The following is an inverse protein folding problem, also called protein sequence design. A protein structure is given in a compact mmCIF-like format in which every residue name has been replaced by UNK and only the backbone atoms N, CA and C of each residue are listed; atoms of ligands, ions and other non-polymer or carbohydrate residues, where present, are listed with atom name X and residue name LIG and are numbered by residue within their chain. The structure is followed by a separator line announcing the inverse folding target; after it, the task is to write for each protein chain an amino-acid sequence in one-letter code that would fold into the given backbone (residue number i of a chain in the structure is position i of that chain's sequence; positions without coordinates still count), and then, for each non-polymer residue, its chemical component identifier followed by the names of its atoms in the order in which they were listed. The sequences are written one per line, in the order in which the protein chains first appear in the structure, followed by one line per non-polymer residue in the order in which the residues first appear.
data_IF_711520161465
#
_entry.id   IF_711520161465
#
_cell.length_a   1.000
_cell.length_b   1.000
_cell.length_c   1.000
_cell.angle_alpha   90.00
_cell.angle_beta   90.00
_cell.angle_gamma   90.00
#
_symmetry.space_group_name_H-M   'P 1'
#
loop_
_entity.id
_entity.type
_entity.pdbx_description
1 polymer ?
#
# COMPACT_ATOMS: atom_id res chain seq x y z
N UNK A 1 9.47 6.47 -2.22
CA UNK A 1 8.68 6.73 -3.75
C UNK A 1 8.96 5.89 -4.47
N UNK A 2 7.96 5.26 -5.62
CA UNK A 2 8.22 3.67 -5.90
C UNK A 2 7.18 4.50 -7.05
N UNK A 3 7.54 3.30 -8.43
CA UNK A 3 7.21 3.67 -9.50
C UNK A 3 6.38 2.17 -10.24
N UNK A 4 5.07 2.78 -10.77
CA UNK A 4 3.96 1.73 -11.13
C UNK A 4 4.62 0.47 -12.07
N UNK A 5 3.78 -0.63 -11.68
CA UNK A 5 4.59 -1.78 -12.80
C UNK A 5 4.51 -1.53 -14.14
N UNK A 6 4.20 -0.87 -14.75
CA UNK A 6 3.68 -0.25 -15.87
C UNK A 6 5.22 1.10 -16.34
N UNK A 7 5.49 1.29 -14.88
CA UNK A 7 6.70 2.86 -15.60
C UNK A 7 6.35 3.29 -15.53
N UNK A 8 4.49 3.70 -15.67
CA UNK A 8 3.99 4.94 -16.53
C UNK A 8 3.80 6.24 -14.85
N UNK A 9 3.43 5.72 -13.77
CA UNK A 9 3.34 6.14 -12.62
C UNK A 9 4.21 6.23 -12.03
N UNK A 10 4.67 7.66 -10.95
CA UNK A 10 5.45 7.56 -9.79
C UNK A 10 4.43 8.12 -8.58
N UNK A 11 4.41 7.17 -7.67
CA UNK A 11 3.97 7.54 -6.16
C UNK A 11 4.95 8.17 -5.16
N UNK A 12 4.67 9.45 -4.95
CA UNK A 12 5.69 9.81 -3.64
C UNK A 12 5.00 10.33 -1.83
N UNK A 13 5.62 10.34 -1.32
CA UNK A 13 5.25 11.14 0.01
C UNK A 13 5.77 11.84 -0.09
N UNK A 14 5.33 13.17 0.47
CA UNK A 14 5.78 14.72 1.05
C UNK A 14 6.10 14.41 2.56
N UNK A 15 7.50 14.96 2.86
CA UNK A 15 8.10 15.42 3.99
C UNK A 15 7.02 16.52 4.84
N UNK A 16 5.98 16.73 4.47
CA UNK A 16 5.03 17.86 5.26
C UNK A 16 4.06 17.76 6.24
N UNK A 17 3.67 18.32 7.12
CA UNK A 17 2.65 17.64 8.07
C UNK A 17 1.63 16.99 7.89
N UNK A 18 0.89 16.91 6.78
CA UNK A 18 0.21 15.68 6.35
C UNK A 18 0.67 14.79 5.10
N UNK A 19 1.62 14.50 5.08
CA UNK A 19 2.65 13.35 4.67
C UNK A 19 2.18 13.11 3.43
N UNK A 20 1.71 14.47 2.26
CA UNK A 20 1.06 14.38 1.30
C UNK A 20 1.60 13.13 0.19
N UNK A 21 0.61 12.44 -0.06
CA UNK A 21 0.77 11.48 -1.05
C UNK A 21 0.59 11.88 -2.49
N UNK A 22 1.27 11.89 -3.49
CA UNK A 22 1.37 12.07 -4.69
C UNK A 22 1.27 11.20 -5.72
N UNK A 23 0.11 11.12 -6.54
CA UNK A 23 0.65 10.61 -7.82
C UNK A 23 1.02 11.35 -8.91
N UNK A 24 1.86 10.94 -10.16
CA UNK A 24 2.05 11.51 -11.37
C UNK A 24 2.70 11.08 -12.22
N UNK A 25 2.07 11.39 -13.40
CA UNK A 25 2.89 10.46 -14.92
C UNK A 25 4.42 11.33 -14.51
N UNK A 26 5.59 10.42 -14.26
CA UNK A 26 6.90 11.30 -14.11
C UNK A 26 6.98 11.61 -15.67
N UNK A 27 7.03 11.29 -16.71
CA UNK A 27 7.71 11.60 -17.71
C UNK A 27 6.97 12.94 -18.12
N UNK A 28 5.39 13.49 -17.83
CA UNK A 28 4.93 14.48 -18.63
C UNK A 28 5.08 15.49 -17.56
N UNK A 29 4.74 14.97 -16.54
CA UNK A 29 4.96 15.71 -15.01
C UNK A 29 3.68 15.79 -14.76
N UNK A 30 2.52 15.33 -15.66
CA UNK A 30 1.34 15.45 -15.04
C UNK A 30 0.78 15.19 -13.78
N UNK A 31 0.13 15.74 -12.59
CA UNK A 31 -0.28 15.31 -11.52
C UNK A 31 -1.93 14.57 -11.24
N UNK A 32 -1.57 13.30 -11.12
CA UNK A 32 -2.89 12.49 -11.47
C UNK A 32 -3.74 12.67 -10.04
N UNK A 33 -3.51 12.57 -8.76
CA UNK A 33 -4.08 12.63 -7.62
C UNK A 33 -2.71 13.37 -6.74
N UNK A 34 -3.87 14.27 -5.48
CA UNK A 34 -3.12 14.43 -4.56
C UNK A 34 -3.97 13.90 -3.39
N UNK A 35 -3.51 13.68 -2.04
CA UNK A 35 -4.12 13.25 -1.00
C UNK A 35 -3.54 13.58 0.39
N UNK A 36 -4.06 13.81 1.32
CA UNK A 36 -3.45 13.87 2.74
C UNK A 36 -3.09 12.00 3.23
N UNK A 37 -1.82 12.41 3.50
CA UNK A 37 -1.29 10.65 3.52
C UNK A 37 -1.33 10.30 5.29
N UNK A 38 -0.85 10.84 6.43
CA UNK A 38 -1.04 10.46 7.80
C UNK A 38 -0.73 11.59 8.55
N UNK A 39 -1.04 12.10 9.14
CA UNK A 39 -0.45 12.61 10.78
C UNK A 39 0.86 12.34 11.02
N UNK A 40 1.09 10.63 11.10
CA UNK A 40 2.07 10.47 11.74
C UNK A 40 3.51 10.30 10.39
N UNK A 41 4.38 9.58 10.62
CA UNK A 41 5.40 9.28 9.78
C UNK A 41 5.08 8.25 9.03
N UNK A 42 4.90 8.29 7.87
CA UNK A 42 4.62 7.19 6.28
C UNK A 42 6.23 7.26 6.63
N UNK A 43 6.64 5.78 6.17
CA UNK A 43 8.36 5.04 5.95
C UNK A 43 8.03 4.85 5.01
N UNK A 44 7.28 4.12 3.79
CA UNK A 44 7.00 3.50 2.46
C UNK A 44 5.99 3.28 2.15
N UNK A 45 5.92 3.55 0.72
CA UNK A 45 5.18 3.80 -0.29
C UNK A 45 5.30 2.46 -0.91
N UNK A 46 4.23 1.65 -1.72
CA UNK A 46 4.59 0.36 -2.29
C UNK A 46 3.59 0.21 -3.94
N UNK A 47 3.62 0.27 -5.09
CA UNK A 47 2.50 -0.22 -5.59
C UNK A 47 2.39 -1.29 -6.10
N UNK A 48 1.28 -1.98 -5.53
CA UNK A 48 1.21 -3.56 -6.04
C UNK A 48 1.51 -3.98 -7.40
N UNK A 49 2.31 -4.88 -7.51
CA UNK A 49 2.44 -5.31 -8.68
C UNK A 49 1.65 -6.08 -9.32
N UNK A 50 1.03 -7.07 -8.94
CA UNK A 50 0.00 -7.64 -8.83
C UNK A 50 -1.55 -6.80 -9.25
N UNK A 51 -1.94 -5.89 -8.77
CA UNK A 51 -3.67 -5.08 -9.34
C UNK A 51 -2.89 -3.60 -9.64
N UNK A 52 -3.76 -3.20 -10.42
CA UNK A 52 -2.74 -1.97 -11.45
C UNK A 52 -3.99 -0.76 -10.62
N UNK A 53 -3.29 0.12 -10.26
CA UNK A 53 -4.10 1.73 -9.30
C UNK A 53 -3.72 1.33 -7.67
N UNK A 54 -3.32 -0.15 -7.63
CA UNK A 54 -3.45 -0.16 -6.15
C UNK A 54 -2.09 0.21 -5.59
N UNK A 55 -1.90 0.94 -4.12
CA UNK A 55 -0.86 0.96 -3.81
C UNK A 55 -0.56 0.49 -2.21
N UNK A 56 -0.09 0.81 -1.42
CA UNK A 56 -0.10 0.33 0.42
C UNK A 56 0.73 1.56 0.67
N UNK A 57 0.89 1.47 1.77
CA UNK A 57 1.66 2.35 2.92
C UNK A 57 1.61 2.43 3.86
N UNK A 58 2.34 2.31 4.78
CA UNK A 58 3.16 1.77 6.00
C UNK A 58 4.22 2.70 6.51
N UNK A 59 3.97 3.02 7.95
CA UNK A 59 4.19 3.78 8.90
C UNK A 59 4.11 3.77 10.28
N UNK A 60 4.62 4.88 11.47
CA UNK A 60 4.14 4.75 12.83
C UNK A 60 2.23 5.00 12.72
N UNK A 61 1.89 3.15 13.45
CA UNK A 61 0.69 3.23 13.43
C UNK A 61 -0.62 3.26 11.84
N UNK A 62 0.33 3.09 11.05
CA UNK A 62 -0.37 3.32 9.16
C UNK A 62 0.11 2.33 8.82
N UNK A 63 -1.14 1.84 8.36
CA UNK A 63 -1.05 0.80 7.17
C UNK A 63 -2.25 1.10 6.25
N UNK A 64 -1.86 1.59 5.43
CA UNK A 64 -3.30 1.80 4.62
C UNK A 64 -2.84 1.26 3.06
N UNK A 65 -4.29 0.77 2.72
CA UNK A 65 -4.12 0.14 1.00
C UNK A 65 -5.07 1.64 0.24
N UNK A 66 -4.54 1.87 -0.84
CA UNK A 66 -5.23 3.07 -1.55
C UNK A 66 -5.30 2.31 -2.54
N UNK A 67 -6.44 2.67 -3.81
CA UNK A 67 -7.03 2.66 -5.02
C UNK A 67 -7.13 4.05 -5.34
N UNK A 68 -6.41 4.02 -6.71
CA UNK A 68 -7.10 5.01 -7.49
C UNK A 68 -8.94 5.22 -8.28
N UNK A 69 -9.49 6.36 -7.84
CA UNK A 69 -10.78 6.07 -8.52
C UNK A 69 -10.98 8.06 -9.33
N UNK A 70 -10.14 8.10 -10.22
CA UNK A 70 -10.89 9.00 -11.32
C UNK A 70 -8.84 9.84 -10.73
N UNK A 71 -9.08 11.47 -10.02
CA UNK A 71 -8.09 12.37 -10.08
C UNK A 71 -7.92 12.29 -8.71
N UNK A 72 -8.51 11.19 -7.50
CA UNK A 72 -8.47 11.04 -6.24
C UNK A 72 -7.90 9.48 -6.05
N UNK A 73 -7.88 9.54 -4.58
CA UNK A 73 -7.47 7.99 -3.67
C UNK A 73 -8.35 7.62 -2.60
N UNK A 74 -8.59 6.43 -2.93
CA UNK A 74 -9.58 5.75 -1.60
C UNK A 74 -8.73 5.29 -0.62
N UNK A 75 -8.63 5.72 0.31
CA UNK A 75 -7.67 4.56 1.05
C UNK A 75 -8.94 3.72 2.03
N UNK A 76 -8.37 2.81 2.35
CA UNK A 76 -9.28 1.25 3.65
C UNK A 76 -7.88 1.14 4.50
N UNK A 77 -8.36 1.44 5.87
CA UNK A 77 -7.00 0.55 6.80
C UNK A 77 -6.69 -0.59 6.79
N UNK A 78 -5.72 -0.46 6.61
CA UNK A 78 -5.05 -2.34 7.08
C UNK A 78 -5.58 -2.67 8.62
N UNK A 79 -5.88 -4.15 8.34
CA UNK A 79 -5.93 -4.90 9.85
C UNK A 79 -5.06 -5.22 10.16
N UNK A 80 -4.43 -4.78 11.25
CA UNK A 80 -3.78 -5.48 12.66
C UNK A 80 -3.78 -6.21 13.57
N UNK A 81 -3.56 -7.47 14.00
CA UNK A 81 -3.67 -8.37 15.09
C UNK A 81 -4.08 -6.83 16.73
N UNK A 82 -5.08 -7.51 17.64
CA UNK A 82 -5.20 -6.61 18.49
C UNK A 82 -3.91 -5.86 19.67
N UNK A 83 -3.04 -6.89 19.44
CA UNK A 83 -1.44 -6.80 20.34
C UNK A 83 -0.45 -5.84 19.30
N UNK A 84 -0.75 -5.53 18.69
CA UNK A 84 -0.09 -5.04 17.56
C UNK A 84 -0.19 -3.54 16.60
N UNK A 85 -1.23 -3.20 17.11
CA UNK A 85 -2.11 -1.95 16.99
C UNK A 85 -1.58 -0.41 17.13
N UNK A 86 -0.38 -0.82 17.90
CA UNK A 86 0.15 0.62 17.65
C UNK A 86 1.74 0.08 17.05
N UNK A 87 2.14 -0.74 16.24
CA UNK A 87 3.60 -0.91 15.79
C UNK A 87 3.72 -0.39 14.47
N UNK A 88 5.01 0.31 14.63
CA UNK A 88 5.67 0.94 13.54
C UNK A 88 5.73 -0.32 12.42
N UNK A 89 5.83 0.06 11.27
CA UNK A 89 6.10 -1.01 9.79
C UNK A 89 7.10 0.27 9.34
N UNK A 90 8.17 -0.73 8.87
CA UNK A 90 9.15 -0.39 7.96
C UNK A 90 9.04 -0.62 6.70
N UNK A 91 9.01 -1.55 6.25
CA UNK A 91 8.86 -2.28 4.81
C UNK A 91 7.77 -2.52 4.36
N UNK A 92 7.40 -3.10 3.51
CA UNK A 92 6.36 -3.93 2.63
C UNK A 92 7.18 -4.56 1.41
N UNK A 93 6.58 -5.44 1.31
CA UNK A 93 6.69 -6.78 0.65
C UNK A 93 5.26 -7.00 0.12
N UNK A 94 5.14 -7.45 -1.35
CA UNK A 94 3.96 -8.38 -1.83
C UNK A 94 4.41 -9.80 -2.28
N UNK A 95 3.78 -10.74 -2.15
CA UNK A 95 3.84 -12.09 -2.71
C UNK A 95 2.39 -12.16 -3.24
N UNK A 96 2.74 -13.00 -4.12
CA UNK A 96 1.29 -13.62 -4.73
C UNK A 96 1.16 -15.34 -4.31
N UNK A 97 0.41 -15.71 -3.71
CA UNK A 97 0.21 -17.21 -4.06
C UNK A 97 -0.84 -17.47 -4.85
N UNK A 98 -0.92 -18.28 -5.56
CA UNK A 98 -1.56 -19.17 -6.09
C UNK A 98 -2.05 -20.13 -5.58
N UNK A 99 -3.11 -20.33 -4.46
CA UNK A 99 -3.54 -21.42 -4.23
C UNK A 99 -4.47 -22.19 -5.20
N UNK A 100 -4.21 -23.48 -6.00
CA UNK A 100 -5.01 -24.19 -6.34
C UNK A 100 -6.23 -24.62 -5.74
N UNK A 101 -7.55 -24.16 -5.87
CA UNK A 101 -8.97 -24.41 -5.73
C UNK A 101 -9.09 -25.55 -6.59
N UNK A 102 -9.05 -27.09 -6.12
CA UNK A 102 -10.01 -27.53 -6.93
C UNK A 102 -11.51 -27.77 -7.63
N UNK A 103 -11.13 -27.16 -8.18
CA UNK A 103 -12.44 -27.22 -9.82
C UNK A 103 -12.71 -25.90 -9.17
N UNK A 104 -12.34 -24.46 -9.25
CA UNK A 104 -13.03 -23.45 -9.89
C UNK A 104 -11.80 -22.35 -9.76
N UNK A 105 -11.90 -21.19 -10.83
CA UNK A 105 -11.03 -20.35 -10.93
C UNK A 105 -10.27 -19.79 -9.58
N UNK A 106 -8.52 -19.93 -9.59
CA UNK A 106 -7.72 -19.41 -8.91
C UNK A 106 -7.75 -18.31 -8.46
N UNK A 107 -8.42 -18.26 -6.76
CA UNK A 107 -7.92 -17.17 -6.57
C UNK A 107 -6.45 -16.68 -5.47
N UNK A 108 -6.29 -15.61 -6.20
CA UNK A 108 -4.80 -15.42 -5.74
C UNK A 108 -4.95 -14.38 -4.73
N UNK A 109 -4.62 -14.82 -3.60
CA UNK A 109 -4.32 -14.42 -2.32
C UNK A 109 -2.90 -13.43 -2.33
N UNK A 110 -2.98 -12.21 -1.99
CA UNK A 110 -2.11 -11.31 -1.97
C UNK A 110 -1.93 -10.90 -0.62
N UNK A 111 -0.36 -11.37 -0.23
CA UNK A 111 0.49 -11.30 0.97
C UNK A 111 1.07 -9.91 1.28
N UNK A 112 0.57 -9.15 2.13
CA UNK A 112 1.39 -7.90 2.49
C UNK A 112 2.73 -8.57 3.65
N UNK A 113 3.65 -8.40 3.63
CA UNK A 113 5.10 -8.36 5.01
C UNK A 113 5.30 -6.85 5.14
N UNK A 114 5.46 -6.99 6.27
CA UNK A 114 5.66 -5.29 7.04
C UNK A 114 6.67 -5.96 7.90
N UNK A 115 7.73 -5.37 8.30
CA UNK A 115 8.82 -5.44 9.62
C UNK A 115 8.38 -4.56 10.15
N UNK A 116 8.20 -4.62 11.51
CA UNK A 116 8.33 -3.94 12.31
C UNK A 116 9.46 -3.52 13.09
N UNK A 117 9.28 -2.09 13.79
CA UNK A 117 10.72 -1.70 14.54
C UNK A 117 10.65 -2.57 15.51
N UNK A 118 9.57 -3.54 16.89
CA UNK A 118 9.75 -4.49 17.44
C UNK A 118 10.67 -5.77 17.10
N UNK A 119 11.10 -5.93 15.47
CA UNK A 119 12.30 -6.86 15.38
C UNK A 119 10.78 -7.91 14.86
N UNK A 120 9.50 -7.67 15.03
CA UNK A 120 8.42 -8.80 14.32
C UNK A 120 8.03 -8.39 13.13
N UNK A 121 8.24 -9.59 12.17
CA UNK A 121 7.62 -9.34 11.48
C UNK A 121 6.18 -9.68 11.26
N UNK A 122 5.24 -8.78 10.46
CA UNK A 122 3.72 -9.00 10.91
C UNK A 122 3.70 -9.66 9.26
N UNK A 123 3.25 -11.14 9.50
CA UNK A 123 2.88 -11.72 8.59
C UNK A 123 0.91 -11.66 8.91
N UNK A 124 -0.11 -11.57 7.00
CA UNK A 124 -0.79 -11.58 6.88
C UNK A 124 -1.41 -9.90 7.38
N UNK A 125 -1.50 -8.57 6.47
CA UNK A 125 -2.45 -7.79 6.09
C UNK A 125 -3.28 -8.66 4.89
N UNK A 126 -4.02 -9.33 5.27
CA UNK A 126 -5.20 -9.67 4.04
C UNK A 126 -5.80 -8.41 3.31
N UNK A 127 -5.31 -8.04 2.02
CA UNK A 127 -5.76 -7.29 1.59
C UNK A 127 -7.10 -7.58 1.10
N UNK A 128 -8.37 -8.13 2.28
CA UNK A 128 -9.07 -8.17 1.43
C UNK A 128 -10.32 -6.71 1.09
N UNK A 129 -9.89 -6.49 0.42
CA UNK A 129 -11.10 -5.13 -0.70
C UNK A 129 -12.16 -6.15 -1.06
N UNK A 130 -13.02 -6.34 -0.38
CA UNK A 130 -14.23 -6.65 0.00
C UNK A 130 -15.17 -5.70 -1.30
N UNK A 131 -15.80 -6.61 -1.90
CA UNK A 131 -16.08 -6.33 -3.88
C UNK A 131 -16.97 -4.84 -3.29
#
# INVERSE_FOLDING_TARGET
MDFSCDGTMLASIGLDDDHTILLHYWKSGQLLASVVGHKDRIFMIRWNPYQDGQLVTVGVKHLKFWNRVGSTMKSNRGILPKDKKNTTLLSIAFSQEKIPKDNESNVSEQFLFTGGSDGNFIFHALCTIIP
#
